data_IF_477717859427
#
_entry.id   IF_477717859427
#
_cell.length_a   1.000
_cell.length_b   1.000
_cell.length_c   1.000
_cell.angle_alpha   90.00
_cell.angle_beta   90.00
_cell.angle_gamma   90.00
#
_symmetry.space_group_name_H-M   'P 1'
#
loop_
_entity.id
_entity.type
_entity.pdbx_description
1 polymer ?
#
# COMPACT_ATOMS: atom_id res chain seq x y z
N UNK A 1 10.82 -40.00 -16.43
CA UNK A 1 10.40 -39.66 -17.50
C UNK A 1 8.68 -39.69 -18.33
N UNK A 2 8.25 -38.75 -17.82
CA UNK A 2 6.74 -38.90 -18.30
C UNK A 2 6.76 -38.23 -19.48
N UNK A 3 5.41 -39.04 -20.01
CA UNK A 3 5.22 -38.96 -20.99
C UNK A 3 3.86 -38.25 -21.50
N UNK A 4 3.93 -36.79 -22.21
CA UNK A 4 3.33 -36.21 -22.31
C UNK A 4 3.18 -35.59 -24.14
N UNK A 5 2.26 -36.50 -24.74
CA UNK A 5 2.32 -36.31 -26.48
C UNK A 5 1.40 -35.26 -26.06
N UNK A 6 1.07 -33.87 -26.25
CA UNK A 6 0.49 -33.13 -26.86
C UNK A 6 0.16 -31.92 -25.83
N UNK A 7 1.05 -30.70 -26.39
CA UNK A 7 0.01 -29.62 -26.68
C UNK A 7 -0.22 -28.16 -25.28
N UNK A 8 0.01 -28.50 -24.25
CA UNK A 8 0.00 -27.13 -23.08
C UNK A 8 1.23 -27.17 -22.25
N UNK A 9 1.80 -25.66 -22.62
CA UNK A 9 2.52 -25.81 -21.48
C UNK A 9 2.23 -25.07 -20.08
N UNK A 10 1.75 -25.64 -19.09
CA UNK A 10 1.00 -24.94 -18.32
C UNK A 10 2.44 -24.83 -16.77
N UNK A 11 2.40 -23.42 -16.87
CA UNK A 11 3.32 -23.36 -15.50
C UNK A 11 2.40 -23.31 -13.82
N UNK A 12 3.22 -24.24 -13.55
CA UNK A 12 2.69 -24.49 -12.15
C UNK A 12 2.96 -22.88 -10.87
N UNK A 13 1.60 -22.02 -10.78
CA UNK A 13 2.32 -20.73 -10.21
C UNK A 13 2.86 -21.39 -8.87
N UNK A 14 3.82 -20.75 -8.41
CA UNK A 14 4.65 -20.45 -6.84
C UNK A 14 4.21 -19.21 -6.26
N UNK A 15 4.74 -18.97 -4.95
CA UNK A 15 4.20 -17.81 -4.34
C UNK A 15 4.50 -16.83 -4.66
N UNK A 16 5.98 -16.59 -5.48
CA UNK A 16 6.52 -15.23 -6.04
C UNK A 16 5.59 -14.82 -7.02
N UNK A 17 4.76 -16.23 -8.24
CA UNK A 17 3.79 -15.41 -9.14
C UNK A 17 2.71 -15.16 -8.57
N UNK A 18 2.23 -15.77 -7.78
CA UNK A 18 0.95 -14.54 -6.72
C UNK A 18 1.26 -13.13 -6.18
N UNK A 19 2.12 -13.16 -6.13
CA UNK A 19 2.82 -11.86 -5.91
C UNK A 19 2.74 -11.06 -7.09
N UNK A 20 3.48 -11.21 -7.51
CA UNK A 20 3.55 -10.48 -8.77
C UNK A 20 2.32 -9.89 -9.28
N UNK A 21 1.22 -11.21 -9.15
CA UNK A 21 -0.62 -10.59 -9.74
C UNK A 21 -0.79 -9.61 -9.16
N UNK A 22 -0.15 -8.97 -7.81
CA UNK A 22 -0.98 -7.84 -7.49
C UNK A 22 -0.05 -6.25 -8.17
N UNK A 23 -0.88 -6.20 -9.11
CA UNK A 23 -0.06 -5.28 -9.76
C UNK A 23 0.42 -3.98 -9.03
N UNK A 24 -0.91 -3.61 -7.95
CA UNK A 24 -0.30 -2.53 -7.44
C UNK A 24 0.64 -2.45 -6.10
N UNK A 25 0.58 -3.55 -5.72
CA UNK A 25 1.88 -4.17 -4.53
C UNK A 25 3.12 -4.38 -5.77
N UNK A 26 2.69 -5.34 -6.65
CA UNK A 26 4.19 -5.39 -7.52
C UNK A 26 4.82 -4.10 -7.95
N UNK A 27 4.48 -3.19 -8.59
CA UNK A 27 4.57 -1.58 -9.12
C UNK A 27 5.18 -0.73 -7.89
N UNK A 28 4.51 -1.19 -7.05
CA UNK A 28 5.63 -0.19 -5.49
C UNK A 28 6.85 -0.88 -5.10
N UNK A 29 7.86 0.50 -5.26
CA UNK A 29 9.73 -0.64 -5.30
C UNK A 29 9.57 -0.72 -3.55
N UNK A 30 9.19 -0.21 -2.81
CA UNK A 30 8.88 -0.65 -1.60
C UNK A 30 7.71 -1.71 -1.17
N UNK A 31 7.39 -2.27 -2.09
CA UNK A 31 6.30 -3.41 -1.94
C UNK A 31 4.91 -3.51 -1.23
N UNK A 32 4.56 -2.08 -0.74
CA UNK A 32 3.61 -1.54 -0.10
C UNK A 32 2.52 -2.45 0.04
N UNK A 33 1.65 -3.23 1.09
CA UNK A 33 0.68 -4.05 0.98
C UNK A 33 -0.12 -2.97 0.53
N UNK A 34 -0.64 -2.62 -0.97
CA UNK A 34 -2.16 -1.56 -0.47
C UNK A 34 -3.27 -2.01 -0.13
N UNK A 35 -3.21 -3.38 -0.86
CA UNK A 35 -4.75 -4.05 -0.74
C UNK A 35 -5.41 -3.93 0.91
N UNK A 36 -4.25 -4.35 1.20
CA UNK A 36 -4.49 -4.75 3.36
C UNK A 36 -4.98 -3.62 3.70
N UNK A 37 -3.90 -1.99 3.30
CA UNK A 37 -4.52 -0.87 4.27
C UNK A 37 -5.55 -0.62 3.72
N UNK A 38 -5.85 -0.32 2.26
CA UNK A 38 -7.02 0.06 2.06
C UNK A 38 -8.36 -0.99 2.05
N UNK A 39 -8.45 -2.12 2.23
CA UNK A 39 -9.33 -3.11 3.30
C UNK A 39 -9.41 -2.40 4.72
N UNK A 40 -8.31 -2.11 4.98
CA UNK A 40 -8.41 -1.52 7.14
C UNK A 40 -9.12 -0.09 6.65
N UNK A 41 -8.91 0.73 5.71
CA UNK A 41 -9.60 2.15 5.60
C UNK A 41 -11.33 1.61 5.41
N UNK A 42 -11.64 0.88 4.40
CA UNK A 42 -13.20 0.66 4.40
C UNK A 42 -13.77 -0.09 5.40
N UNK A 43 -12.88 -1.06 6.26
CA UNK A 43 -13.05 -0.94 7.74
C UNK A 43 -13.60 -0.35 9.00
N UNK A 44 -13.00 0.78 8.36
CA UNK A 44 -13.16 1.94 9.72
C UNK A 44 -12.01 1.40 10.61
N UNK A 45 -10.75 1.02 10.20
CA UNK A 45 -9.39 0.78 11.29
C UNK A 45 -8.30 1.78 10.71
N UNK A 46 -8.56 2.97 10.84
CA UNK A 46 -7.70 3.95 10.43
C UNK A 46 -5.81 3.88 11.04
N UNK A 47 -6.13 3.38 11.98
CA UNK A 47 -4.90 2.85 12.82
C UNK A 47 -3.70 1.81 12.50
N UNK A 48 -4.53 0.51 12.00
CA UNK A 48 -3.84 -0.42 11.20
C UNK A 48 -4.08 -0.41 10.04
N UNK A 49 -4.30 0.67 9.12
CA UNK A 49 -4.39 1.02 7.52
C UNK A 49 -2.72 1.72 7.85
N UNK A 50 -2.68 2.66 8.71
CA UNK A 50 -1.25 3.81 8.70
C UNK A 50 -0.03 2.49 8.81
N UNK A 51 -0.75 1.85 10.23
CA UNK A 51 0.60 0.79 10.90
C UNK A 51 1.08 -0.34 9.35
N UNK A 52 0.04 -1.00 8.66
CA UNK A 52 0.36 -1.49 7.13
C UNK A 52 1.37 -0.75 6.66
N UNK A 53 0.56 0.48 6.56
CA UNK A 53 1.52 0.85 5.20
C UNK A 53 2.68 1.69 5.63
N UNK A 54 3.11 1.78 7.08
CA UNK A 54 4.06 1.99 7.62
C UNK A 54 5.40 0.77 7.75
N UNK A 55 4.72 -0.82 7.93
CA UNK A 55 5.40 -1.95 7.78
C UNK A 55 6.73 -1.98 6.88
N UNK A 56 6.42 -1.49 5.95
CA UNK A 56 7.63 -1.62 5.03
C UNK A 56 8.20 -0.11 4.28
N UNK A 57 7.82 0.82 4.65
CA UNK A 57 7.94 2.53 4.48
C UNK A 57 7.63 3.03 5.92
N UNK A 58 9.27 3.58 6.43
CA UNK A 58 9.42 4.44 7.87
C UNK A 58 8.68 6.11 7.17
N UNK A 59 9.08 6.31 5.89
CA UNK A 59 8.64 7.53 5.55
C UNK A 59 7.32 7.75 4.79
N UNK A 60 6.17 7.03 5.24
CA UNK A 60 5.25 6.58 4.46
C UNK A 60 4.35 8.37 4.66
N UNK A 61 4.50 8.73 5.38
CA UNK A 61 3.92 9.82 5.66
C UNK A 61 4.52 11.32 4.63
N UNK A 62 6.52 10.73 4.37
CA UNK A 62 6.55 11.77 3.21
C UNK A 62 5.71 11.21 2.21
N UNK A 63 5.66 9.69 1.48
CA UNK A 63 5.34 9.53 0.47
C UNK A 63 4.02 9.65 0.23
N UNK A 64 2.85 9.82 1.24
CA UNK A 64 1.96 9.76 0.75
C UNK A 64 1.79 11.00 0.21
N UNK A 65 2.03 12.25 0.25
CA UNK A 65 2.45 13.70 -0.68
C UNK A 65 3.51 13.24 -1.88
N UNK A 66 4.31 12.84 -1.95
CA UNK A 66 5.69 13.44 -3.35
C UNK A 66 5.68 12.42 -3.92
N UNK A 67 5.08 10.56 -3.41
CA UNK A 67 5.17 9.51 -4.36
C UNK A 67 4.78 10.03 -5.41
N UNK A 68 5.14 9.46 -6.82
CA UNK A 68 4.41 9.25 -8.20
C UNK A 68 3.41 8.29 -8.42
N UNK A 69 3.27 7.59 -7.57
CA UNK A 69 1.62 6.83 -8.11
C UNK A 69 2.29 5.63 -8.39
N UNK A 70 3.27 4.09 -8.66
CA UNK A 70 3.55 3.46 -10.23
C UNK A 70 2.51 2.63 -9.30
N UNK A 71 2.04 2.25 -8.36
CA UNK A 71 0.81 1.86 -8.11
C UNK A 71 -0.72 1.97 -8.27
N UNK A 72 -0.71 3.54 -8.81
CA UNK A 72 -2.09 3.38 -9.47
C UNK A 72 -1.83 3.46 -10.77
N UNK A 73 -1.12 4.10 -11.39
CA UNK A 73 -0.80 3.50 -12.82
C UNK A 73 -0.74 1.95 -13.08
N UNK A 74 -0.21 1.78 -12.27
CA UNK A 74 -0.63 -0.21 -12.87
C UNK A 74 -1.62 -0.84 -11.89
N UNK A 75 -2.92 -0.17 -11.60
CA UNK A 75 -3.84 -0.39 -11.33
C UNK A 75 -4.65 -1.21 -12.20
N UNK A 76 -5.56 -2.46 -12.00
CA UNK A 76 -6.31 -3.47 -12.66
C UNK A 76 -7.50 -2.40 -12.97
N UNK A 77 -8.20 -1.42 -11.87
CA UNK A 77 -9.60 -0.38 -12.36
C UNK A 77 -8.73 0.21 -13.34
N UNK A 78 -7.92 0.70 -13.45
CA UNK A 78 -7.78 1.82 -14.90
C UNK A 78 -8.11 1.38 -16.38
N UNK A 79 -8.19 -0.15 -16.10
CA UNK A 79 -9.03 -0.37 -17.24
C UNK A 79 -10.43 -0.55 -17.49
N UNK A 80 -10.98 -0.56 -16.37
CA UNK A 80 -12.47 -0.83 -16.04
C UNK A 80 -12.67 0.82 -15.91
N UNK A 81 -12.23 2.05 -15.57
CA UNK A 81 -12.58 3.33 -15.31
C UNK A 81 -11.18 4.22 -14.85
N UNK A 82 -11.34 4.17 -13.28
CA UNK A 82 -10.13 4.87 -12.81
C UNK A 82 -9.38 3.94 -11.95
N UNK A 83 -8.27 4.31 -12.15
CA UNK A 83 -7.38 3.82 -10.75
C UNK A 83 -8.20 3.95 -9.11
N UNK A 84 -7.61 3.37 -8.53
CA UNK A 84 -7.92 3.22 -6.71
C UNK A 84 -7.08 4.66 -6.61
N UNK A 85 -7.25 6.21 -6.38
CA UNK A 85 -6.75 6.68 -5.67
C UNK A 85 -5.74 6.60 -4.08
N UNK A 86 -4.33 5.32 -4.62
CA UNK A 86 -3.78 5.07 -3.61
C UNK A 86 -3.46 5.44 -2.52
N UNK A 87 -2.49 6.80 -3.08
CA UNK A 87 -1.66 7.89 -2.74
C UNK A 87 -2.50 8.18 -1.66
N UNK A 88 -3.58 9.26 -2.26
CA UNK A 88 -4.73 10.05 -1.44
C UNK A 88 -5.60 8.76 -0.33
N UNK A 89 -6.05 7.60 -0.51
CA UNK A 89 -5.95 7.38 0.72
C UNK A 89 -5.01 6.84 1.64
N UNK A 90 -3.57 6.26 1.31
CA UNK A 90 -2.48 6.34 2.13
C UNK A 90 -2.17 8.11 2.76
N UNK A 91 -2.61 9.11 2.53
CA UNK A 91 -1.92 10.00 3.18
C UNK A 91 -3.24 10.58 4.11
N UNK A 92 -4.30 10.07 3.99
CA UNK A 92 -5.79 9.61 4.45
C UNK A 92 -5.50 9.03 6.37
N UNK A 93 -4.90 8.14 5.52
CA UNK A 93 -4.42 6.71 6.97
C UNK A 93 -3.50 8.17 7.89
N UNK A 94 -2.14 8.72 7.25
CA UNK A 94 -1.05 9.36 7.85
C UNK A 94 -1.44 10.69 8.33
N UNK A 95 -2.71 11.55 7.83
CA UNK A 95 -3.04 12.57 8.55
C UNK A 95 -3.78 11.92 9.46
N UNK A 96 -4.36 11.20 9.63
CA UNK A 96 -5.14 10.67 11.03
C UNK A 96 -4.43 10.06 12.05
N UNK A 97 -3.32 8.84 12.15
CA UNK A 97 -2.47 8.41 12.58
C UNK A 97 -0.72 8.11 12.51
N UNK A 98 -0.83 8.75 11.63
CA UNK A 98 0.91 9.06 11.41
C UNK A 98 1.36 10.14 12.38
N UNK A 99 2.90 9.87 12.12
CA UNK A 99 3.96 10.46 12.84
C UNK A 99 3.45 12.45 13.09
N UNK A 100 3.70 12.23 11.54
CA UNK A 100 2.92 13.88 11.14
C UNK A 100 1.80 14.70 11.52
N UNK A 101 0.77 14.03 11.84
CA UNK A 101 -0.45 13.91 12.18
C UNK A 101 -0.46 15.21 12.79
N UNK A 102 -1.88 16.00 12.66
CA UNK A 102 -1.98 17.08 13.36
C UNK A 102 -1.84 16.70 15.34
N UNK A 103 -2.40 15.57 15.56
CA UNK A 103 -2.75 15.53 17.30
C UNK A 103 -1.42 14.96 16.94
N UNK A 104 -0.48 13.94 17.05
CA UNK A 104 0.95 13.21 17.25
C UNK A 104 1.58 14.90 17.20
N UNK A 105 1.82 16.22 16.37
CA UNK A 105 2.44 17.30 16.51
C UNK A 105 2.32 17.74 17.51
N UNK A 106 0.92 18.33 18.00
CA UNK A 106 0.05 18.63 18.81
C UNK A 106 0.66 18.14 20.42
N UNK A 107 0.84 17.13 20.22
CA UNK A 107 1.17 16.18 21.68
C UNK A 107 2.54 16.58 21.81
N UNK A 108 3.71 16.55 20.85
CA UNK A 108 4.79 16.51 21.05
C UNK A 108 5.35 17.97 21.34
N UNK A 109 4.46 18.60 20.72
CA UNK A 109 5.01 20.65 21.21
C UNK A 109 4.36 20.68 22.35
N UNK A 110 3.33 20.35 22.40
CA UNK A 110 3.34 20.44 24.35
C UNK A 110 3.99 19.85 25.29
N UNK A 111 4.38 18.50 24.81
CA UNK A 111 5.75 17.68 25.74
C UNK A 111 6.75 18.60 25.32
N UNK A 112 6.98 19.52 24.35
CA UNK A 112 8.47 20.28 24.32
C UNK A 112 7.90 21.39 25.36
N UNK A 113 7.26 22.13 25.32
CA UNK A 113 6.87 23.03 25.93
C UNK A 113 7.01 23.04 27.62
N UNK A 114 6.53 21.74 28.17
CA UNK A 114 6.54 21.48 29.32
C UNK A 114 7.66 21.33 30.18
N UNK A 115 9.06 20.92 29.18
CA UNK A 115 10.42 20.69 29.58
C UNK A 115 11.33 22.08 29.28
#
# INVERSE_FOLDING_TARGET
MGNHSGKYQVKILGVEDYQALVACQSACPLATDTKRYVRAITEGEYEKAYLIARQTNPLVSVCSRVCTAPCEKNCRKSGEGSPVDIRALKRFACDRHGVASPRAVAKRFAEFSER
#
